data_IF_930519622979
#
_entry.id   IF_930519622979
#
_cell.length_a   1.000
_cell.length_b   1.000
_cell.length_c   1.000
_cell.angle_alpha   90.00
_cell.angle_beta   90.00
_cell.angle_gamma   90.00
#
_symmetry.space_group_name_H-M   'P 1'
#
loop_
_entity.id
_entity.type
_entity.pdbx_description
1 polymer ?
#
# COMPACT_ATOMS: atom_id res chain seq x y z
N UNK A 1 -0.21 -43.15 3.52
CA UNK A 1 -0.92 -42.24 4.12
C UNK A 1 -1.51 -41.01 3.53
N UNK A 2 -2.99 -40.51 3.39
CA UNK A 2 -3.49 -39.53 2.51
C UNK A 2 -3.37 -38.33 3.12
N UNK A 3 -2.59 -37.09 2.42
CA UNK A 3 -2.82 -35.69 2.67
C UNK A 3 -4.43 -34.93 2.83
N UNK A 4 -5.13 -35.18 3.74
CA UNK A 4 -6.26 -34.48 3.34
C UNK A 4 -5.98 -32.73 3.01
N UNK A 5 -6.17 -32.74 1.47
CA UNK A 5 -6.41 -31.52 1.29
C UNK A 5 -7.46 -30.64 1.32
N UNK A 6 -7.15 -29.40 2.29
CA UNK A 6 -8.43 -28.82 2.64
C UNK A 6 -7.91 -27.56 2.33
N UNK A 7 -8.23 -27.19 0.85
CA UNK A 7 -8.47 -25.77 0.08
C UNK A 7 -9.80 -25.34 0.17
N UNK A 8 -9.91 -24.70 1.70
CA UNK A 8 -11.25 -23.32 1.63
C UNK A 8 -10.58 -22.12 0.86
N UNK A 9 -11.37 -21.32 -0.42
CA UNK A 9 -11.18 -20.40 -0.40
C UNK A 9 -11.24 -18.87 0.19
N UNK A 10 -10.33 -18.57 0.95
CA UNK A 10 -9.97 -17.60 1.49
C UNK A 10 -10.13 -16.30 0.90
N UNK A 11 -11.21 -15.51 1.08
CA UNK A 11 -11.19 -14.55 0.62
C UNK A 11 -10.72 -13.29 1.26
N UNK A 12 -10.09 -12.73 0.61
CA UNK A 12 -8.99 -11.25 1.36
C UNK A 12 -9.80 -10.05 1.50
N UNK A 13 -9.62 -9.92 3.34
CA UNK A 13 -10.27 -8.60 3.82
C UNK A 13 -10.37 -7.46 3.12
N UNK A 14 -9.60 -7.58 2.30
CA UNK A 14 -9.55 -6.43 0.93
C UNK A 14 -10.71 -6.46 0.15
N UNK A 15 -11.15 -7.38 -0.13
CA UNK A 15 -12.42 -7.30 -0.60
C UNK A 15 -13.80 -7.44 0.10
N UNK A 16 -13.67 -7.55 1.40
CA UNK A 16 -15.03 -7.30 2.36
C UNK A 16 -15.20 -5.57 2.38
N UNK A 17 -14.56 -4.36 1.63
CA UNK A 17 -15.28 -3.08 1.97
C UNK A 17 -15.51 -2.74 0.61
N UNK A 18 -15.43 -3.85 -0.45
CA UNK A 18 -15.98 -3.71 -1.73
C UNK A 18 -17.46 -4.26 -2.12
N UNK A 19 -18.07 -5.03 -0.88
CA UNK A 19 -19.30 -6.02 -1.38
C UNK A 19 -20.31 -5.23 -1.51
N UNK A 20 -20.72 -3.59 -2.15
CA UNK A 20 -21.65 -2.85 -2.22
C UNK A 20 -22.32 -2.11 -3.67
N UNK A 21 -21.22 -2.91 -4.91
CA UNK A 21 -21.43 -2.61 -6.00
C UNK A 21 -21.90 -4.32 -6.79
N UNK A 22 -23.09 -4.70 -6.81
CA UNK A 22 -23.41 -5.42 -7.85
C UNK A 22 -24.13 -4.46 -8.74
N UNK A 23 -23.66 -4.67 -9.72
CA UNK A 23 -24.03 -3.70 -10.92
C UNK A 23 -25.21 -3.73 -11.72
N UNK A 24 -26.04 -2.60 -11.64
CA UNK A 24 -27.08 -2.30 -12.52
C UNK A 24 -26.80 -1.37 -14.03
N UNK A 25 -26.52 -1.87 -14.73
CA UNK A 25 -26.71 -1.83 -16.28
C UNK A 25 -27.92 -0.26 -16.67
N UNK A 26 -27.18 1.02 -16.92
CA UNK A 26 -27.85 2.08 -17.57
C UNK A 26 -29.44 1.33 -18.57
N UNK A 27 -30.39 2.21 -18.30
CA UNK A 27 -31.02 2.91 -18.98
C UNK A 27 -31.40 4.41 -18.73
N UNK A 28 -31.34 4.74 -20.32
CA UNK A 28 -31.98 6.54 -20.09
C UNK A 28 -32.96 6.72 -19.74
N UNK A 29 -32.69 7.61 -18.95
CA UNK A 29 -34.18 8.71 -18.94
C UNK A 29 -35.24 8.63 -18.29
N UNK A 30 -35.72 8.71 -17.33
CA UNK A 30 -36.58 9.09 -16.21
C UNK A 30 -36.44 9.96 -15.21
N UNK A 31 -37.26 10.90 -15.06
CA UNK A 31 -37.39 11.28 -13.13
C UNK A 31 -37.59 10.00 -12.64
N UNK A 32 -36.42 9.54 -12.05
CA UNK A 32 -36.85 8.22 -10.74
C UNK A 32 -37.62 8.67 -9.82
N UNK A 33 -39.02 8.25 -9.53
CA UNK A 33 -39.79 8.60 -8.37
C UNK A 33 -38.29 8.01 -7.12
N UNK A 34 -38.00 8.48 -6.53
CA UNK A 34 -37.43 8.26 -5.38
C UNK A 34 -37.76 7.12 -4.63
N UNK A 35 -37.37 6.09 -5.08
CA UNK A 35 -37.94 4.81 -4.26
C UNK A 35 -37.39 4.65 -2.54
N UNK A 36 -38.69 5.06 -1.61
CA UNK A 36 -38.60 4.85 -0.68
C UNK A 36 -38.05 3.38 0.05
N UNK A 37 -36.97 4.08 0.71
CA UNK A 37 -36.03 2.64 0.82
C UNK A 37 -36.60 1.91 2.55
N UNK A 38 -37.58 0.74 2.58
CA UNK A 38 -38.29 0.20 3.69
C UNK A 38 -37.66 -0.70 4.19
N UNK A 39 -36.60 -1.28 4.21
CA UNK A 39 -35.41 -2.11 4.42
C UNK A 39 -34.57 -1.34 5.24
N UNK A 40 -34.72 -1.72 6.58
CA UNK A 40 -33.95 -0.50 7.32
C UNK A 40 -32.53 -1.29 7.98
N UNK A 41 -31.89 -2.16 7.08
CA UNK A 41 -30.86 -2.34 6.55
C UNK A 41 -30.09 -1.97 5.76
N UNK A 42 -30.86 -1.89 4.65
CA UNK A 42 -30.12 -1.14 3.13
C UNK A 42 -30.25 0.50 3.89
N UNK A 43 -30.99 1.02 4.38
CA UNK A 43 -31.32 2.40 5.21
C UNK A 43 -29.97 2.52 5.66
N UNK A 44 -29.55 1.90 6.69
CA UNK A 44 -28.03 1.80 7.22
C UNK A 44 -26.82 1.77 6.61
N UNK A 45 -26.85 0.76 5.83
CA UNK A 45 -25.93 0.43 4.84
C UNK A 45 -25.50 2.16 4.11
N UNK A 46 -26.85 2.80 3.76
CA UNK A 46 -26.81 3.94 2.82
C UNK A 46 -26.09 5.53 3.72
N UNK A 47 -26.62 5.42 5.28
CA UNK A 47 -26.55 6.64 6.16
C UNK A 47 -25.39 6.36 6.90
N UNK A 48 -24.64 7.32 6.78
CA UNK A 48 -23.20 7.61 7.77
C UNK A 48 -23.72 8.02 9.40
N UNK A 49 -23.10 6.71 9.83
CA UNK A 49 -23.72 6.75 11.39
C UNK A 49 -22.60 6.81 12.15
N UNK A 50 -22.35 7.61 13.48
CA UNK A 50 -21.41 7.58 14.47
C UNK A 50 -22.10 6.42 15.39
N UNK A 51 -22.97 5.31 15.37
CA UNK A 51 -23.01 4.69 16.54
C UNK A 51 -22.34 3.29 15.71
N UNK A 52 -21.35 2.58 16.75
CA UNK A 52 -20.82 1.52 16.25
C UNK A 52 -21.68 0.40 16.09
N UNK A 53 -22.66 0.15 16.29
CA UNK A 53 -23.64 -1.07 15.64
C UNK A 53 -24.11 -0.66 14.57
N UNK A 54 -23.97 -0.17 14.26
CA UNK A 54 -24.63 0.35 12.79
C UNK A 54 -23.39 0.05 11.53
N UNK A 55 -22.12 -0.23 11.92
CA UNK A 55 -21.01 -0.98 11.10
C UNK A 55 -20.48 -2.14 11.10
N UNK A 56 -20.01 -3.01 10.41
CA UNK A 56 -19.76 -3.88 10.62
C UNK A 56 -18.05 -4.05 11.82
N UNK A 57 -17.63 -4.64 12.09
CA UNK A 57 -16.82 -4.55 13.28
C UNK A 57 -15.71 -5.57 12.86
N UNK A 58 -13.92 -5.22 13.36
CA UNK A 58 -13.46 -6.08 12.68
C UNK A 58 -13.36 -7.47 13.35
N UNK A 59 -12.96 -8.82 13.21
CA UNK A 59 -12.80 -9.68 14.13
C UNK A 59 -11.63 -10.35 13.77
N UNK A 60 -10.85 -9.35 14.96
CA UNK A 60 -9.05 -9.51 14.86
C UNK A 60 -8.78 -10.70 15.73
N UNK A 61 -9.30 -11.93 15.83
CA UNK A 61 -8.73 -13.39 16.10
C UNK A 61 -8.68 -13.91 14.92
N UNK A 62 -9.96 -13.81 13.78
CA UNK A 62 -10.10 -14.11 12.71
C UNK A 62 -8.32 -13.36 11.50
N UNK A 63 -8.53 -12.45 12.07
CA UNK A 63 -6.94 -11.51 11.33
C UNK A 63 -5.95 -11.90 11.75
N UNK A 64 -5.70 -12.42 13.03
CA UNK A 64 -4.28 -12.79 14.00
C UNK A 64 -4.29 -14.46 12.84
N UNK A 65 -5.14 -15.01 12.70
CA UNK A 65 -4.97 -16.62 11.93
C UNK A 65 -4.68 -16.45 11.06
N UNK A 66 -5.24 -15.53 10.20
CA UNK A 66 -4.89 -14.92 8.44
C UNK A 66 -3.22 -14.80 8.43
N UNK A 67 -2.99 -13.94 9.39
CA UNK A 67 -1.43 -13.56 9.42
C UNK A 67 -0.53 -14.85 9.48
N UNK A 68 -1.10 -15.44 10.41
CA UNK A 68 0.08 -16.59 11.08
C UNK A 68 0.23 -17.48 9.56
N UNK A 69 -1.59 -17.50 8.74
CA UNK A 69 -1.17 -18.78 7.90
C UNK A 69 -0.30 -17.92 6.51
N UNK A 70 -0.49 -16.62 6.49
CA UNK A 70 0.07 -16.01 5.54
C UNK A 70 1.58 -16.24 6.08
N UNK A 71 2.36 -15.81 6.88
CA UNK A 71 4.01 -16.05 7.68
C UNK A 71 4.23 -17.46 7.37
N UNK A 72 3.64 -18.79 7.65
CA UNK A 72 3.72 -19.96 7.47
C UNK A 72 4.15 -20.30 5.64
N UNK A 73 3.07 -19.78 5.15
CA UNK A 73 3.01 -20.51 3.45
C UNK A 73 4.33 -19.45 2.78
N UNK A 74 4.89 -18.16 3.59
CA UNK A 74 6.06 -16.91 3.02
C UNK A 74 6.98 -18.22 3.56
N UNK A 75 7.45 -18.38 4.52
CA UNK A 75 8.73 -19.40 5.15
C UNK A 75 9.14 -20.40 4.61
N UNK A 76 7.59 -21.18 3.97
CA UNK A 76 7.66 -22.35 2.95
C UNK A 76 8.29 -21.61 1.67
N UNK A 77 7.78 -20.50 0.81
CA UNK A 77 8.20 -20.37 -0.25
C UNK A 77 9.79 -20.08 -0.54
N UNK A 78 10.03 -19.13 0.61
CA UNK A 78 11.60 -18.21 0.75
C UNK A 78 12.88 -19.98 1.04
N UNK A 79 12.46 -20.57 1.30
CA UNK A 79 13.36 -22.09 1.41
C UNK A 79 14.18 -21.97 0.47
N UNK A 80 15.46 -22.05 0.42
CA UNK A 80 16.41 -21.85 -1.02
C UNK A 80 16.23 -20.67 -1.65
N UNK A 81 15.46 -19.97 -1.16
CA UNK A 81 14.79 -18.76 -2.50
C UNK A 81 15.73 -17.19 -1.69
N UNK A 82 15.54 -17.28 -0.71
CA UNK A 82 15.51 -15.73 -0.11
C UNK A 82 15.34 -15.89 1.42
N UNK A 83 16.41 -15.37 1.96
CA UNK A 83 15.73 -14.94 3.63
C UNK A 83 15.01 -14.55 3.95
N UNK A 84 13.79 -14.86 4.80
CA UNK A 84 12.48 -14.32 5.17
C UNK A 84 12.58 -14.16 6.46
N UNK A 85 12.69 -13.05 7.56
CA UNK A 85 12.67 -13.20 8.96
C UNK A 85 11.48 -12.20 9.36
N UNK A 86 10.68 -12.19 10.19
CA UNK A 86 9.75 -11.54 11.12
C UNK A 86 10.91 -10.55 12.01
N UNK A 87 10.54 -9.00 11.96
CA UNK A 87 11.07 -8.50 12.72
C UNK A 87 10.34 -7.20 13.01
N UNK A 88 11.00 -6.74 14.33
CA UNK A 88 10.71 -5.59 15.04
C UNK A 88 11.02 -4.22 14.93
N UNK A 89 10.67 -3.38 15.15
CA UNK A 89 11.26 -1.87 15.11
C UNK A 89 10.55 -0.97 16.48
N UNK A 90 11.30 0.44 16.91
CA UNK A 90 10.42 1.37 17.07
C UNK A 90 9.97 2.40 15.99
N UNK A 91 8.57 2.66 15.92
CA UNK A 91 8.16 3.77 15.73
C UNK A 91 9.52 4.95 16.25
N UNK A 92 9.77 6.23 15.79
CA UNK A 92 10.90 7.25 16.22
C UNK A 92 9.44 8.63 16.78
N UNK A 93 8.29 8.36 16.40
CA UNK A 93 6.96 9.35 16.99
C UNK A 93 6.57 9.16 18.92
N UNK A 94 6.55 7.69 18.76
CA UNK A 94 5.91 7.35 20.27
C UNK A 94 6.49 6.33 20.92
N UNK A 95 7.60 5.67 19.84
CA UNK A 95 8.06 4.26 20.58
C UNK A 95 7.09 2.92 20.34
N UNK A 96 6.23 3.15 19.93
CA UNK A 96 5.60 2.10 19.56
C UNK A 96 6.27 0.91 19.15
N UNK A 97 5.86 -0.27 18.66
CA UNK A 97 6.99 -1.61 18.37
C UNK A 97 5.80 -1.55 17.34
N UNK A 98 6.83 -1.55 15.76
CA UNK A 98 6.38 -2.16 14.49
C UNK A 98 6.75 -3.36 13.99
N UNK A 99 6.02 -4.17 13.80
CA UNK A 99 6.31 -5.35 13.40
C UNK A 99 6.50 -5.19 11.60
N UNK A 100 7.44 -5.94 10.97
CA UNK A 100 7.78 -5.88 9.63
C UNK A 100 8.23 -7.31 9.68
N UNK A 101 8.27 -7.58 7.97
CA UNK A 101 8.50 -8.52 7.18
C UNK A 101 9.87 -7.59 6.20
N UNK A 102 10.95 -8.84 6.84
CA UNK A 102 12.73 -8.85 5.99
C UNK A 102 12.89 -9.75 4.89
N UNK A 103 13.05 -9.38 4.42
CA UNK A 103 13.38 -10.03 2.84
C UNK A 103 14.93 -10.09 2.41
N UNK A 104 15.90 -11.06 2.17
CA UNK A 104 17.27 -10.43 2.11
C UNK A 104 17.34 -11.50 1.39
N UNK A 105 19.24 -11.05 0.08
CA UNK A 105 19.42 -12.60 -0.57
C UNK A 105 20.05 -13.33 0.53
N UNK A 106 19.59 -14.99 0.31
CA UNK A 106 20.72 -16.13 0.62
C UNK A 106 22.42 -16.01 1.55
N UNK A 107 22.91 -14.85 0.16
CA UNK A 107 24.25 -15.06 -0.14
C UNK A 107 24.23 -13.47 0.15
N UNK A 108 24.69 -12.82 1.04
CA UNK A 108 24.79 -11.45 1.44
C UNK A 108 26.17 -10.84 0.95
N UNK A 109 26.29 -9.30 -0.05
CA UNK A 109 27.43 -8.97 0.47
C UNK A 109 27.87 -8.22 1.14
N UNK A 110 29.57 -7.75 1.07
CA UNK A 110 29.90 -7.61 2.58
C UNK A 110 29.50 -6.17 2.72
N UNK A 111 30.21 -5.00 3.99
CA UNK A 111 29.82 -3.56 4.16
C UNK A 111 28.30 -3.61 3.18
N UNK A 112 27.75 -2.56 3.19
CA UNK A 112 27.26 -1.63 2.16
C UNK A 112 27.33 -2.04 0.74
N UNK A 113 27.23 -3.38 0.95
CA UNK A 113 27.22 -4.34 -0.60
C UNK A 113 25.49 -4.06 -1.28
N UNK A 114 24.58 -3.85 -0.32
CA UNK A 114 23.04 -3.87 -1.06
C UNK A 114 22.01 -2.54 -1.02
N UNK A 115 21.52 -2.19 -1.88
CA UNK A 115 20.75 -1.15 -2.19
C UNK A 115 19.39 -1.88 -1.05
N UNK A 116 18.34 -0.96 -0.77
CA UNK A 116 17.28 -1.74 0.41
C UNK A 116 16.38 -0.61 -0.25
N UNK A 117 15.00 -1.39 0.11
CA UNK A 117 13.64 -0.51 -0.21
C UNK A 117 12.82 -1.17 0.60
N UNK A 118 12.17 -0.37 1.58
CA UNK A 118 10.62 0.27 2.70
C UNK A 118 9.81 -0.14 1.28
N UNK A 119 8.90 -1.11 1.30
CA UNK A 119 8.15 -2.00 0.79
C UNK A 119 6.45 -1.59 1.28
N UNK A 120 5.38 -0.78 1.40
CA UNK A 120 4.70 -0.30 1.91
C UNK A 120 3.05 -0.69 1.40
N UNK A 121 2.31 -1.40 2.63
CA UNK A 121 1.41 -2.25 1.90
C UNK A 121 0.14 -0.78 1.81
N UNK A 122 -0.88 -1.40 1.21
CA UNK A 122 -1.85 -0.93 0.73
C UNK A 122 -3.30 -0.90 1.64
N UNK A 123 -3.86 -0.31 2.10
CA UNK A 123 -5.23 -0.17 2.84
C UNK A 123 -5.20 -0.20 4.01
N UNK A 124 -5.80 1.44 4.55
CA UNK A 124 -5.71 1.83 6.00
C UNK A 124 -5.69 0.52 7.20
N UNK A 125 -6.46 -0.17 6.75
CA UNK A 125 -6.48 -1.55 7.96
C UNK A 125 -6.26 -2.84 6.63
N UNK A 126 -5.04 -2.70 6.00
CA UNK A 126 -4.49 -3.89 5.41
C UNK A 126 -3.16 -4.39 5.75
N UNK A 127 -2.68 -5.19 5.19
CA UNK A 127 -1.68 -5.98 5.72
C UNK A 127 -0.57 -6.49 4.63
N UNK A 128 0.38 -7.03 5.03
CA UNK A 128 1.58 -7.07 4.04
C UNK A 128 1.31 -8.91 3.51
N UNK A 129 0.16 -9.03 2.75
CA UNK A 129 0.32 -10.65 2.24
C UNK A 129 1.25 -11.04 1.86
N UNK A 130 2.29 -11.61 2.42
CA UNK A 130 3.85 -11.79 2.35
C UNK A 130 3.92 -13.19 0.99
N UNK A 131 2.78 -13.66 0.94
CA UNK A 131 2.80 -14.65 0.14
C UNK A 131 2.50 -14.79 -1.52
N UNK A 132 1.12 -13.98 -1.60
CA UNK A 132 0.83 -12.75 -3.19
C UNK A 132 1.72 -11.96 -3.47
N UNK A 133 2.55 -11.38 -2.79
CA UNK A 133 3.56 -10.73 -3.28
C UNK A 133 4.73 -11.15 -3.46
N UNK A 134 5.10 -12.46 -2.73
CA UNK A 134 6.41 -13.01 -3.28
C UNK A 134 6.97 -13.18 -4.02
N UNK A 135 6.46 -13.14 -5.63
CA UNK A 135 7.16 -13.42 -7.19
C UNK A 135 7.85 -12.05 -7.58
N UNK A 136 7.06 -10.78 -6.61
CA UNK A 136 7.67 -9.65 -7.04
C UNK A 136 8.71 -8.81 -6.25
N UNK A 137 8.41 -9.65 -4.53
CA UNK A 137 9.62 -9.54 -3.67
C UNK A 137 10.54 -10.39 -4.11
N UNK A 138 10.86 -11.65 -4.62
CA UNK A 138 11.69 -12.14 -4.86
C UNK A 138 12.68 -11.99 -6.51
N UNK A 139 11.89 -11.36 -7.39
CA UNK A 139 12.84 -10.56 -8.21
C UNK A 139 13.37 -9.49 -7.23
N UNK A 140 12.68 -8.40 -6.92
CA UNK A 140 14.01 -7.66 -5.97
C UNK A 140 15.07 -7.80 -5.76
N UNK A 141 15.18 -9.11 -4.54
CA UNK A 141 16.11 -9.68 -4.31
C UNK A 141 17.09 -10.06 -5.28
N UNK A 142 16.54 -10.75 -6.10
CA UNK A 142 17.30 -11.29 -7.37
C UNK A 142 18.40 -10.19 -8.03
N UNK A 143 17.60 -9.22 -8.14
CA UNK A 143 17.95 -7.65 -8.22
C UNK A 143 19.52 -7.21 -7.85
N UNK A 144 19.39 -7.86 -6.20
CA UNK A 144 20.26 -7.16 -5.16
C UNK A 144 20.08 -6.52 -4.16
N UNK A 145 18.29 -5.56 -4.25
CA UNK A 145 17.45 -4.98 -3.22
C UNK A 145 17.97 -6.16 -1.65
N UNK A 146 17.11 -5.57 -0.46
CA UNK A 146 17.15 -5.87 0.78
C UNK A 146 16.17 -5.01 0.88
N UNK A 147 14.80 -6.06 1.32
CA UNK A 147 13.63 -5.14 1.27
C UNK A 147 13.01 -5.46 3.23
N UNK A 148 11.89 -4.45 3.39
CA UNK A 148 11.50 -4.29 4.36
C UNK A 148 10.46 -3.72 4.52
N UNK A 149 9.25 -4.50 4.90
CA UNK A 149 7.93 -4.45 4.90
C UNK A 149 7.23 -4.21 6.21
N UNK A 150 6.73 -3.07 6.31
CA UNK A 150 6.09 -2.54 7.90
C UNK A 150 4.79 -3.24 7.61
N UNK A 151 4.69 -3.61 8.84
CA UNK A 151 2.92 -3.62 9.39
C UNK A 151 2.80 -2.26 10.23
N UNK A 152 2.41 -0.96 9.46
CA UNK A 152 2.28 0.23 10.26
C UNK A 152 1.49 -0.02 11.12
N UNK A 153 0.54 1.20 12.42
CA UNK A 153 0.15 1.34 13.01
C UNK A 153 -1.29 1.70 11.85
N UNK A 154 -2.37 0.68 12.76
CA UNK A 154 -3.53 0.19 11.78
C UNK A 154 -3.48 -0.98 11.12
N UNK A 155 -2.48 -1.65 10.87
CA UNK A 155 -2.54 -3.25 10.28
C UNK A 155 -2.87 -4.01 10.79
N UNK A 156 -3.61 -4.61 10.07
CA UNK A 156 -4.44 -6.02 10.20
C UNK A 156 -4.20 -7.39 11.17
N UNK A 157 -4.12 -8.36 12.26
CA UNK A 157 -3.52 -9.19 11.94
C UNK A 157 -2.60 -9.10 13.74
N UNK A 158 -2.95 -8.00 14.38
CA UNK A 158 -1.67 -7.95 14.95
C UNK A 158 -2.62 -7.09 16.71
N UNK A 159 -4.03 -7.19 16.35
CA UNK A 159 -4.92 -7.21 17.67
C UNK A 159 -5.42 -5.65 17.87
N UNK A 160 -6.70 -5.55 18.58
CA UNK A 160 -7.38 -4.27 18.51
C UNK A 160 -6.04 -2.95 18.66
N UNK A 161 -5.48 -3.15 19.69
CA UNK A 161 -4.51 -2.08 19.90
C UNK A 161 -3.80 -1.64 18.90
N UNK A 162 -3.29 -2.38 18.27
CA UNK A 162 -2.12 -2.33 16.83
C UNK A 162 -3.49 -1.49 15.58
N UNK A 163 -4.64 -2.33 15.09
CA UNK A 163 -5.57 -1.84 14.34
C UNK A 163 -6.16 -0.49 14.61
N UNK A 164 -6.23 -0.11 15.79
CA UNK A 164 -7.03 1.17 17.00
C UNK A 164 -6.14 2.40 16.48
N UNK A 165 -5.08 1.95 16.38
CA UNK A 165 -4.05 3.49 16.84
C UNK A 165 -3.88 3.58 15.57
N UNK A 166 -4.45 3.65 14.36
CA UNK A 166 -4.13 4.47 12.93
C UNK A 166 -4.57 6.18 13.46
N UNK A 167 -3.40 6.46 12.97
CA UNK A 167 -3.51 8.15 12.57
C UNK A 167 -3.43 8.92 11.14
N UNK A 168 -4.76 8.53 10.43
CA UNK A 168 -4.69 8.64 8.86
C UNK A 168 -3.47 9.73 8.14
N UNK A 169 -2.29 9.42 7.28
CA UNK A 169 -1.56 10.29 6.85
C UNK A 169 -1.21 11.16 8.31
N UNK A 170 -0.37 10.29 9.19
CA UNK A 170 0.05 11.15 10.78
C UNK A 170 1.14 10.06 10.50
N UNK A 171 1.04 9.49 11.85
CA UNK A 171 1.90 8.58 12.72
C UNK A 171 2.66 7.77 12.27
N UNK A 172 1.37 6.84 11.03
CA UNK A 172 1.82 5.60 10.36
C UNK A 172 3.48 6.11 9.56
N UNK A 173 2.95 7.04 9.00
CA UNK A 173 3.88 7.93 8.35
C UNK A 173 5.58 7.31 9.09
N UNK A 174 5.11 7.48 10.25
CA UNK A 174 6.82 7.72 11.18
C UNK A 174 7.15 5.99 11.49
N UNK A 175 6.19 5.49 11.37
CA UNK A 175 6.34 4.10 11.63
C UNK A 175 7.10 3.55 9.91
N UNK A 176 6.52 4.01 9.39
CA UNK A 176 7.00 3.74 8.01
C UNK A 176 8.93 4.15 7.71
N UNK A 177 8.75 5.39 7.79
CA UNK A 177 10.51 6.14 7.66
C UNK A 177 10.75 5.25 9.34
N UNK A 178 10.80 5.07 9.94
CA UNK A 178 11.60 4.39 10.93
C UNK A 178 12.18 3.11 10.53
N UNK A 179 11.59 2.07 10.23
CA UNK A 179 12.19 1.42 9.04
C UNK A 179 13.17 1.97 8.61
N UNK A 180 14.14 2.40 7.89
CA UNK A 180 14.78 2.64 7.52
C UNK A 180 16.54 2.64 8.66
N UNK A 181 15.95 3.31 9.98
CA UNK A 181 16.57 3.43 10.93
C UNK A 181 16.88 1.70 11.47
N UNK A 182 16.13 0.71 11.27
CA UNK A 182 16.09 -0.63 11.50
C UNK A 182 17.23 -1.14 10.28
N UNK A 183 16.96 -1.04 8.97
CA UNK A 183 17.73 -1.38 7.55
C UNK A 183 19.36 -0.61 8.09
N UNK A 184 19.57 0.64 9.03
CA UNK A 184 20.90 0.93 8.68
C UNK A 184 21.80 0.19 10.00
N UNK A 185 21.19 -1.21 10.72
CA UNK A 185 21.47 -1.84 11.55
C UNK A 185 22.34 -2.85 10.83
N UNK A 186 21.56 -3.33 9.70
CA UNK A 186 22.46 -4.05 8.69
C UNK A 186 23.50 -3.98 8.16
N UNK A 187 24.70 -4.27 8.66
CA UNK A 187 26.41 -4.02 8.24
C UNK A 187 26.43 -4.07 6.65
N UNK A 188 25.46 -4.98 5.52
CA UNK A 188 25.51 -5.16 4.30
C UNK A 188 24.50 -4.59 3.56
N UNK A 189 23.92 -3.66 4.02
CA UNK A 189 23.04 -2.44 3.38
C UNK A 189 23.72 -1.13 3.44
N UNK A 190 23.62 -0.22 2.24
CA UNK A 190 23.74 0.83 1.70
C UNK A 190 23.32 2.01 2.53
N UNK A 191 23.20 2.53 3.50
CA UNK A 191 22.13 3.93 4.11
C UNK A 191 22.41 4.65 2.94
N UNK A 192 23.10 5.00 2.05
CA UNK A 192 22.66 5.62 0.75
C UNK A 192 21.73 5.69 -0.13
N UNK A 193 21.30 4.37 -0.34
CA UNK A 193 20.84 3.44 -1.48
C UNK A 193 19.33 2.77 -0.82
N UNK A 194 18.66 3.77 -0.15
CA UNK A 194 17.19 3.21 0.35
C UNK A 194 16.43 4.10 -0.11
N UNK A 195 15.14 3.09 -1.01
CA UNK A 195 14.34 3.41 -1.48
C UNK A 195 12.34 3.24 -0.53
N UNK A 196 11.59 3.71 -1.33
CA UNK A 196 10.53 3.85 -0.75
C UNK A 196 9.24 3.04 -2.39
N UNK A 197 8.63 2.56 -1.86
CA UNK A 197 7.53 1.77 -2.52
C UNK A 197 6.14 1.63 -2.14
N UNK A 198 5.11 2.15 -2.75
CA UNK A 198 4.00 1.29 -2.17
C UNK A 198 2.70 1.79 -2.47
N UNK A 199 1.53 0.77 -2.78
CA UNK A 199 0.21 0.77 -3.70
C UNK A 199 -0.93 1.57 -2.61
N UNK A 200 -1.43 2.11 -3.28
CA UNK A 200 -2.92 2.65 -2.83
C UNK A 200 -2.53 3.63 -1.46
N UNK A 201 -2.86 2.92 -0.19
CA UNK A 201 -2.65 3.51 1.06
C UNK A 201 -1.11 3.90 1.24
N UNK A 202 -0.49 2.24 1.02
CA UNK A 202 1.27 2.92 0.70
C UNK A 202 1.67 3.38 -0.15
N UNK A 203 0.79 3.43 -1.24
CA UNK A 203 1.10 4.82 -1.92
C UNK A 203 1.35 6.48 -1.74
N UNK A 204 0.20 6.02 -0.96
CA UNK A 204 -0.05 7.65 0.07
C UNK A 204 0.86 8.20 0.81
N UNK A 205 1.17 6.69 2.04
CA UNK A 205 2.19 7.13 2.71
C UNK A 205 3.47 7.11 2.15
N UNK A 206 3.88 6.48 0.60
CA UNK A 206 5.23 6.83 0.15
C UNK A 206 5.31 8.38 -0.54
N UNK A 207 4.39 8.79 -0.98
CA UNK A 207 3.96 10.16 -1.94
C UNK A 207 4.26 11.14 -0.33
N UNK A 208 3.80 11.25 1.01
CA UNK A 208 3.60 12.14 1.65
C UNK A 208 5.14 11.92 2.41
N UNK A 209 5.64 11.10 2.40
CA UNK A 209 7.17 11.05 3.07
C UNK A 209 8.53 11.41 1.87
N UNK A 210 7.69 11.62 0.79
CA UNK A 210 8.73 12.11 -0.20
C UNK A 210 8.35 13.52 -0.15
N UNK A 211 7.12 14.00 0.15
CA UNK A 211 7.04 15.16 -0.13
C UNK A 211 7.10 15.88 1.08
N UNK A 212 8.27 15.63 2.53
CA UNK A 212 8.44 15.74 3.55
C UNK A 212 9.72 16.75 3.36
N UNK A 213 9.89 18.05 4.33
CA UNK A 213 11.40 18.61 3.70
C UNK A 213 12.14 17.66 4.16
N UNK A 214 12.19 16.75 5.21
CA UNK A 214 13.33 16.01 5.24
C UNK A 214 12.77 14.14 5.58
N UNK A 215 13.53 13.61 4.96
CA UNK A 215 13.34 12.24 4.60
C UNK A 215 14.63 11.26 4.43
N UNK A 216 14.70 10.26 4.66
CA UNK A 216 15.57 9.25 4.12
C UNK A 216 15.54 8.40 2.91
N UNK A 217 14.84 8.83 2.54
CA UNK A 217 14.89 7.72 0.85
C UNK A 217 15.44 8.77 -0.49
N UNK A 218 15.89 7.91 -0.87
CA UNK A 218 17.04 8.61 -2.27
C UNK A 218 15.54 8.34 -3.55
N UNK A 219 14.89 7.82 -3.75
CA UNK A 219 13.98 7.71 -4.92
C UNK A 219 12.67 7.01 -3.85
N UNK A 220 11.29 6.84 -4.85
CA UNK A 220 10.41 6.29 -4.58
C UNK A 220 9.32 5.89 -5.11
N UNK A 221 8.10 4.80 -5.25
CA UNK A 221 7.43 4.87 -6.12
C UNK A 221 6.14 4.65 -5.63
N UNK A 222 4.90 5.45 -5.85
CA UNK A 222 3.77 5.02 -5.58
C UNK A 222 2.70 4.98 -6.53
N UNK A 223 1.88 3.78 -6.49
CA UNK A 223 1.24 3.16 -7.50
C UNK A 223 -0.13 2.95 -6.99
N UNK A 224 -0.70 3.68 -7.66
CA UNK A 224 -2.32 3.66 -7.59
C UNK A 224 -2.49 4.73 -6.22
N UNK A 225 -2.25 5.63 -6.00
CA UNK A 225 -2.12 6.17 -4.43
C UNK A 225 -3.45 6.74 -4.45
N UNK A 226 -3.65 6.92 -2.90
CA UNK A 226 -4.47 8.28 -2.58
C UNK A 226 -4.10 9.23 -2.40
N UNK A 227 -4.08 10.43 -3.15
CA UNK A 227 -3.91 11.71 -2.83
C UNK A 227 -4.59 12.96 -2.72
N UNK A 228 -5.57 12.84 -2.41
CA UNK A 228 -6.58 13.66 -2.33
C UNK A 228 -7.84 13.65 -1.00
N UNK A 229 -7.73 13.95 0.37
CA UNK A 229 -8.27 12.94 1.21
C UNK A 229 -9.95 13.73 0.66
N UNK A 230 -9.49 15.26 0.60
CA UNK A 230 -11.15 16.18 0.59
C UNK A 230 -12.24 15.55 -0.58
N UNK A 231 -11.08 15.28 -1.74
CA UNK A 231 -11.87 14.56 -3.28
C UNK A 231 -12.53 13.02 -2.78
N UNK A 232 -11.52 12.39 -2.14
CA UNK A 232 -12.13 10.69 -1.57
C UNK A 232 -13.23 10.88 -0.93
N UNK A 233 -13.34 11.36 -0.21
CA UNK A 233 -14.50 11.66 0.75
C UNK A 233 -15.54 11.68 0.38
N UNK A 234 -15.90 12.36 -0.84
CA UNK A 234 -16.90 12.87 -1.96
C UNK A 234 -17.66 11.45 -2.65
N UNK A 235 -16.51 10.60 -2.70
CA UNK A 235 -17.03 9.27 -3.65
C UNK A 235 -17.12 8.07 -2.80
N UNK A 236 -15.94 7.85 -1.63
CA UNK A 236 -16.36 6.83 -0.82
C UNK A 236 -17.45 6.64 -0.31
N UNK A 237 -18.04 5.26 -0.32
CA UNK A 237 -19.29 5.36 0.34
C UNK A 237 -18.98 5.07 2.23
N UNK A 238 -20.43 4.87 2.81
CA UNK A 238 -20.55 5.60 3.67
C UNK A 238 -19.85 4.69 5.15
N UNK A 239 -19.45 3.45 4.86
CA UNK A 239 -17.96 2.65 5.63
C UNK A 239 -17.26 3.07 5.78
N UNK A 240 -16.51 3.64 4.59
CA UNK A 240 -15.64 4.30 4.61
C UNK A 240 -15.51 6.06 5.26
N UNK A 241 -16.33 6.50 4.78
CA UNK A 241 -16.90 7.91 5.41
C UNK A 241 -16.96 7.73 6.79
N UNK A 242 -17.64 7.27 7.18
CA UNK A 242 -17.53 6.44 9.17
C UNK A 242 -16.64 6.01 9.74
N UNK A 243 -15.64 5.44 8.77
CA UNK A 243 -14.62 5.26 9.75
C UNK A 243 -13.29 6.08 9.24
N UNK A 244 -13.30 6.85 8.55
CA UNK A 244 -12.20 7.49 8.71
C UNK A 244 -12.62 9.22 9.02
N UNK A 245 -13.97 9.55 8.65
CA UNK A 245 -14.16 10.87 8.73
C UNK A 245 -15.29 11.34 10.32
N UNK A 246 -15.72 10.41 10.29
CA UNK A 246 -17.02 10.96 11.89
C UNK A 246 -16.29 10.21 12.69
N UNK A 247 -15.36 9.44 12.99
CA UNK A 247 -14.42 9.22 13.99
C UNK A 247 -13.64 10.12 14.68
N UNK A 248 -13.61 10.72 15.48
CA UNK A 248 -12.95 12.39 15.95
C UNK A 248 -11.72 11.30 16.15
N UNK A 249 -11.04 10.06 16.53
CA UNK A 249 -9.98 9.51 16.86
C UNK A 249 -8.87 9.53 15.81
N UNK A 250 -9.73 9.20 14.46
CA UNK A 250 -8.83 9.54 13.45
C UNK A 250 -8.81 10.64 12.50
N UNK A 251 -9.71 11.37 11.37
CA UNK A 251 -9.61 12.77 10.97
C UNK A 251 -10.93 13.46 11.11
N UNK A 252 -11.86 13.38 12.00
CA UNK A 252 -13.02 13.93 11.83
C UNK A 252 -13.32 14.34 10.54
N UNK A 253 -14.80 15.05 10.88
CA UNK A 253 -15.45 15.59 9.54
C UNK A 253 -14.67 16.82 8.78
N UNK A 254 -14.99 16.59 7.92
CA UNK A 254 -14.35 17.60 7.06
C UNK A 254 -14.08 19.08 6.52
N UNK A 255 -15.32 19.62 7.14
CA UNK A 255 -15.91 20.80 7.54
C UNK A 255 -15.11 21.34 9.06
N UNK A 256 -15.20 20.78 9.26
CA UNK A 256 -14.66 20.68 11.08
C UNK A 256 -12.98 20.49 11.24
N UNK A 257 -12.44 19.81 9.79
CA UNK A 257 -10.90 19.73 10.30
C UNK A 257 -10.05 20.10 8.95
N UNK A 258 -10.51 20.88 7.85
CA UNK A 258 -10.33 21.11 6.73
C UNK A 258 -8.88 21.39 6.43
N UNK A 259 -8.19 21.70 7.08
CA UNK A 259 -6.68 22.37 7.18
C UNK A 259 -5.64 21.18 7.32
N UNK A 260 -6.58 19.97 8.23
CA UNK A 260 -5.76 18.60 8.53
C UNK A 260 -5.98 17.78 7.34
N UNK A 261 -7.16 17.84 6.48
CA UNK A 261 -7.47 17.30 5.03
C UNK A 261 -6.21 17.54 3.83
N UNK A 262 -6.09 18.78 3.96
CA UNK A 262 -5.27 19.37 3.36
C UNK A 262 -3.41 18.76 3.59
N UNK A 263 -3.77 19.19 4.87
CA UNK A 263 -2.30 18.96 5.49
C UNK A 263 -1.64 17.18 4.83
N UNK A 264 -2.40 16.51 5.09
CA UNK A 264 -2.67 15.00 4.76
C UNK A 264 -2.88 14.41 3.51
N UNK A 265 -3.36 15.76 2.53
CA UNK A 265 -3.41 15.08 1.21
C UNK A 265 -1.96 15.30 0.50
N UNK A 266 -1.20 14.14 -0.43
CA UNK A 266 -0.07 14.53 -1.08
C UNK A 266 -0.24 15.44 -2.41
N UNK A 267 -0.90 15.59 -2.68
CA UNK A 267 -1.51 16.83 -3.71
C UNK A 267 -1.10 18.46 -3.52
N UNK A 268 -1.62 18.23 -1.93
CA UNK A 268 -1.36 19.94 -2.07
C UNK A 268 0.28 20.55 -1.48
N UNK A 269 1.31 19.32 -1.31
CA UNK A 269 2.88 19.22 -1.27
C UNK A 269 3.31 18.72 -2.13
N UNK A 270 3.62 18.62 -3.94
CA UNK A 270 4.03 18.25 -4.71
C UNK A 270 5.38 19.49 -5.06
N UNK A 271 4.97 20.47 -4.71
CA UNK A 271 6.16 21.46 -4.55
C UNK A 271 7.10 21.11 -3.69
N UNK A 272 7.36 20.43 -2.76
CA UNK A 272 8.55 19.89 -1.78
C UNK A 272 9.11 18.54 -2.02
N UNK A 273 8.65 18.17 -3.44
CA UNK A 273 9.07 17.40 -4.00
C UNK A 273 10.52 17.71 -4.30
N UNK A 274 12.08 17.05 -3.57
CA UNK A 274 13.11 17.00 -3.93
C UNK A 274 13.84 15.64 -4.39
N UNK A 275 13.79 14.66 -4.40
CA UNK A 275 14.10 13.19 -4.94
C UNK A 275 12.88 12.39 -5.79
N UNK A 276 13.66 11.80 -6.67
CA UNK A 276 12.88 10.95 -8.07
C UNK A 276 11.51 10.44 -7.66
N UNK A 277 10.55 10.57 -7.90
CA UNK A 277 9.19 9.57 -7.95
C UNK A 277 8.73 9.48 -9.21
N UNK A 278 8.57 7.69 -9.12
CA UNK A 278 7.48 6.73 -9.73
C UNK A 278 5.78 7.10 -9.34
N UNK A 279 5.64 7.29 -10.88
CA UNK A 279 3.65 7.40 -10.55
C UNK A 279 3.42 6.30 -11.37
N UNK A 280 2.72 5.43 -10.93
CA UNK A 280 1.52 4.61 -11.90
C UNK A 280 -0.02 4.42 -11.38
N UNK A 281 -0.67 5.26 -11.98
CA UNK A 281 -2.03 5.13 -12.18
C UNK A 281 -2.95 4.36 -13.15
N UNK A 282 -4.34 4.30 -13.09
CA UNK A 282 -5.09 3.32 -13.72
C UNK A 282 -6.39 3.97 -14.33
N UNK A 283 -6.92 4.41 -15.26
CA UNK A 283 -7.69 4.87 -15.92
C UNK A 283 -9.40 4.23 -15.30
N UNK A 284 -9.36 2.61 -15.21
CA UNK A 284 -10.42 1.70 -14.45
C UNK A 284 -9.81 1.14 -13.18
N UNK A 285 -9.31 2.42 -12.50
CA UNK A 285 -9.38 2.31 -10.94
C UNK A 285 -10.72 2.74 -10.35
N UNK A 286 -10.94 1.22 -9.26
CA UNK A 286 -12.70 1.30 -8.91
C UNK A 286 -12.56 1.54 -7.26
N UNK A 287 -11.25 1.74 -6.72
CA UNK A 287 -10.94 2.16 -5.51
C UNK A 287 -10.35 3.60 -5.36
N UNK A 288 -9.24 3.63 -6.05
CA UNK A 288 -9.11 5.29 -5.68
C UNK A 288 -9.18 5.85 -7.16
N UNK A 289 -10.05 7.07 -7.32
CA UNK A 289 -10.81 7.11 -8.60
C UNK A 289 -10.14 7.76 -9.27
N UNK A 290 -9.96 7.55 -10.71
CA UNK A 290 -9.01 8.21 -11.70
C UNK A 290 -8.76 9.63 -11.33
N UNK A 291 -9.54 10.47 -11.37
CA UNK A 291 -10.35 11.63 -11.20
C UNK A 291 -8.69 12.36 -9.80
N UNK A 292 -8.86 11.43 -9.00
CA UNK A 292 -7.95 11.63 -8.04
C UNK A 292 -7.08 11.69 -8.38
N UNK A 293 -6.40 10.28 -8.57
CA UNK A 293 -4.93 10.18 -9.34
C UNK A 293 -4.21 11.04 -10.68
N UNK A 294 -5.42 11.61 -11.58
CA UNK A 294 -4.99 12.70 -12.34
C UNK A 294 -4.68 14.13 -11.77
N UNK A 295 -5.33 14.38 -10.61
CA UNK A 295 -4.93 15.42 -10.00
C UNK A 295 -3.38 15.60 -9.39
N UNK A 296 -3.10 14.96 -9.18
CA UNK A 296 -1.91 14.36 -8.61
C UNK A 296 -0.83 14.48 -10.11
N UNK A 297 -0.72 13.67 -10.97
CA UNK A 297 -0.27 13.40 -12.30
C UNK A 297 -0.26 14.97 -12.61
N UNK A 298 -0.87 15.72 -12.90
CA UNK A 298 -1.18 16.96 -14.11
C UNK A 298 -0.04 17.44 -12.71
N UNK A 299 -0.25 17.80 -11.02
CA UNK A 299 0.58 18.79 -10.60
C UNK A 299 1.56 18.10 -10.56
N UNK A 300 2.28 17.01 -10.84
CA UNK A 300 3.52 16.51 -10.93
C UNK A 300 4.28 17.05 -12.11
N UNK A 301 3.69 16.57 -13.02
CA UNK A 301 3.93 16.76 -14.54
C UNK A 301 4.09 18.75 -14.58
N UNK A 302 3.44 19.16 -13.86
CA UNK A 302 3.52 21.08 -14.06
C UNK A 302 4.69 21.37 -13.39
N UNK A 303 5.03 20.67 -12.17
CA UNK A 303 5.99 21.87 -11.68
C UNK A 303 6.83 20.84 -10.90
N UNK A 304 7.17 19.18 -10.79
CA UNK A 304 8.15 18.61 -10.89
C UNK A 304 8.80 17.76 -12.22
N UNK A 305 8.66 18.43 -13.85
CA UNK A 305 8.91 17.33 -14.50
C UNK A 305 10.26 16.35 -14.65
N UNK A 306 11.38 17.24 -14.06
CA UNK A 306 12.76 16.71 -13.78
C UNK A 306 12.20 15.19 -12.91
N UNK A 307 11.91 15.41 -11.94
CA UNK A 307 12.11 14.45 -10.76
C UNK A 307 11.00 13.31 -10.99
N UNK A 308 9.51 13.60 -11.58
CA UNK A 308 8.30 12.75 -11.37
C UNK A 308 8.79 11.65 -12.94
N UNK A 309 8.31 10.93 -12.82
CA UNK A 309 8.04 9.83 -14.36
C UNK A 309 6.57 9.24 -13.64
N UNK A 310 5.66 9.82 -14.64
CA UNK A 310 4.14 9.51 -13.96
C UNK A 310 3.78 8.31 -15.46
N UNK A 311 3.32 7.52 -15.27
CA UNK A 311 2.67 6.87 -16.16
C UNK A 311 0.98 6.54 -16.10
N UNK A 312 -0.07 6.78 -17.11
CA UNK A 312 -1.06 6.50 -17.39
C UNK A 312 -1.46 4.86 -17.93
N UNK A 313 -1.90 4.14 -16.56
CA UNK A 313 -2.31 2.60 -18.13
C UNK A 313 -4.15 2.76 -18.11
N UNK A 314 -4.30 2.95 -19.47
CA UNK A 314 -5.63 3.09 -20.23
C UNK A 314 -6.30 1.90 -19.64
N UNK A 315 -7.21 1.71 -19.36
CA UNK A 315 -7.89 0.36 -19.49
C UNK A 315 -7.79 -0.56 -18.97
N UNK A 316 -6.16 -0.95 -18.04
CA UNK A 316 -5.73 -2.17 -17.83
C UNK A 316 -6.34 -3.22 -17.60
N UNK A 317 -5.82 -4.72 -18.35
CA UNK A 317 -6.30 -5.83 -17.86
C UNK A 317 -6.24 -5.76 -16.33
N UNK A 318 -7.86 -6.00 -15.88
CA UNK A 318 -8.40 -6.10 -13.84
C UNK A 318 -7.06 -6.24 -13.47
N UNK A 319 -6.56 -6.29 -12.12
CA UNK A 319 -6.30 -7.37 -11.33
C UNK A 319 -7.23 -7.85 -10.49
N UNK A 320 -6.96 -8.80 -9.41
CA UNK A 320 -7.60 -9.75 -8.27
C UNK A 320 -8.89 -8.68 -7.57
N UNK A 321 -8.70 -7.54 -7.40
CA UNK A 321 -9.81 -6.53 -6.90
C UNK A 321 -9.77 -5.44 -7.21
N UNK A 322 -11.10 -4.60 -7.69
CA UNK A 322 -11.30 -2.99 -7.83
C UNK A 322 -10.36 -2.73 -9.00
N UNK A 323 -11.15 -3.60 -10.00
CA UNK A 323 -10.39 -3.40 -11.48
C UNK A 323 -8.89 -2.83 -11.54
N UNK A 324 -8.85 -1.85 -12.31
CA UNK A 324 -7.20 -1.40 -12.30
C UNK A 324 -6.68 -0.94 -11.35
N UNK A 325 -7.29 -0.71 -9.85
CA UNK A 325 -6.56 -0.42 -8.37
C UNK A 325 -4.79 -1.94 -8.38
N UNK A 326 -5.74 -3.13 -8.79
CA UNK A 326 -4.67 -3.81 -8.82
C UNK A 326 -4.25 -4.99 -9.83
N UNK A 327 -4.26 -3.77 -11.24
CA UNK A 327 -3.24 -4.43 -12.14
C UNK A 327 -2.19 -5.01 -12.48
N UNK A 328 -1.47 -4.00 -11.93
CA UNK A 328 0.06 -4.64 -11.51
C UNK A 328 0.78 -5.78 -10.53
N UNK A 329 -0.42 -6.28 -9.81
CA UNK A 329 -0.26 -6.89 -8.52
C UNK A 329 -0.92 -8.87 -9.21
N UNK A 330 -1.55 -8.87 -10.52
CA UNK A 330 -1.74 -10.60 -11.10
C UNK A 330 -0.97 -11.18 -10.67
N UNK A 331 -1.47 -12.37 -9.74
CA UNK A 331 -0.81 -13.12 -9.36
C UNK A 331 -2.23 -14.58 -10.20
N UNK A 332 -1.40 -15.93 -10.56
CA UNK A 332 -2.46 -16.97 -10.39
C UNK A 332 -2.60 -17.45 -9.25
N UNK A 333 -4.56 -17.36 -8.86
CA UNK A 333 -4.47 -17.88 -7.40
C UNK A 333 -4.22 -19.04 -7.03
N UNK A 334 -4.16 -20.53 -7.64
CA UNK A 334 -3.47 -21.44 -7.58
C UNK A 334 -2.04 -21.49 -7.01
N UNK A 335 -1.12 -21.38 -8.23
CA UNK A 335 0.22 -21.37 -8.13
C UNK A 335 0.77 -19.96 -6.68
N UNK A 336 0.16 -18.98 -7.16
CA UNK A 336 0.61 -17.63 -6.35
C UNK A 336 1.88 -17.25 -7.15
N UNK A 337 2.14 -17.73 -8.65
CA UNK A 337 3.17 -16.98 -9.35
C UNK A 337 2.65 -15.82 -10.36
N UNK A 338 2.87 -14.95 -11.16
CA UNK A 338 2.65 -13.95 -11.78
C UNK A 338 1.86 -14.21 -12.72
N UNK A 339 0.97 -13.69 -12.94
CA UNK A 339 -0.13 -14.07 -14.11
C UNK A 339 -0.14 -12.46 -14.95
N UNK A 340 0.88 -12.24 -15.62
CA UNK A 340 1.63 -11.31 -16.64
C UNK A 340 0.52 -10.69 -17.51
N UNK A 341 -0.16 -9.36 -17.33
CA UNK A 341 -0.99 -8.83 -18.33
C UNK A 341 0.77 -7.88 -19.42
N UNK A 342 0.41 -7.68 -20.38
CA UNK A 342 1.01 -6.49 -20.88
C UNK A 342 1.26 -4.97 -20.29
N UNK A 343 0.04 -4.80 -19.53
CA UNK A 343 0.12 -2.99 -18.62
C UNK A 343 1.14 -3.76 -17.21
N UNK A 344 0.83 -4.71 -17.04
CA UNK A 344 1.64 -5.30 -15.41
C UNK A 344 3.16 -5.63 -15.75
N UNK A 345 3.65 -6.22 -16.81
CA UNK A 345 4.88 -6.07 -17.09
C UNK A 345 5.67 -4.97 -17.74
N UNK A 346 5.05 -3.78 -17.97
CA UNK A 346 5.52 -2.56 -18.83
C UNK A 346 6.04 -1.87 -17.08
N UNK A 347 4.40 -1.69 -16.65
CA UNK A 347 4.31 -1.44 -15.16
C UNK A 347 5.85 -1.83 -14.39
N UNK A 348 6.30 -3.31 -14.41
CA UNK A 348 7.35 -3.15 -13.48
C UNK A 348 8.48 -2.71 -14.41
N UNK A 349 8.44 -3.32 -14.96
CA UNK A 349 9.71 -2.58 -16.40
C UNK A 349 10.30 -1.19 -15.93
N UNK A 350 9.39 -0.68 -16.04
CA UNK A 350 9.69 1.10 -15.64
C UNK A 350 10.04 0.89 -14.08
N UNK A 351 9.45 0.54 -12.96
CA UNK A 351 9.69 0.66 -11.55
C UNK A 351 11.21 -0.20 -11.53
N UNK A 352 11.33 -1.12 -12.19
CA UNK A 352 13.13 -1.82 -12.25
C UNK A 352 13.56 -0.45 -12.25
N UNK A 353 13.48 -0.27 -13.90
CA UNK A 353 14.44 0.13 -14.42
C UNK A 353 14.67 1.86 -13.54
N UNK A 354 13.30 2.46 -13.17
CA UNK A 354 13.74 3.37 -12.42
C UNK A 354 14.61 3.49 -10.63
N UNK A 355 14.68 2.28 -10.40
CA UNK A 355 14.63 2.05 -8.94
C UNK A 355 16.19 1.43 -9.20
N UNK A 356 16.59 0.66 -10.13
CA UNK A 356 18.02 0.54 -10.69
C UNK A 356 18.74 1.80 -11.03
N UNK A 357 18.24 2.61 -11.81
CA UNK A 357 19.11 3.64 -12.55
C UNK A 357 19.01 4.39 -10.86
N UNK A 358 18.39 4.91 -9.91
CA UNK A 358 18.50 5.46 -9.29
C UNK A 358 18.86 4.64 -7.34
N UNK A 359 19.13 3.91 -7.32
CA UNK A 359 19.48 2.65 -6.29
C UNK A 359 21.18 1.94 -6.47
N UNK A 360 21.10 1.65 -7.79
CA UNK A 360 21.88 1.27 -8.52
C UNK A 360 22.01 -0.35 -7.56
N UNK A 361 21.34 -1.31 -7.36
CA UNK A 361 21.04 -2.43 -6.78
C UNK A 361 22.44 -3.47 -7.28
N UNK A 362 22.79 -3.40 -8.28
CA UNK A 362 23.80 -4.38 -9.00
C UNK A 362 24.89 -3.86 -8.50
N UNK A 363 25.37 -2.53 -8.34
CA UNK A 363 26.93 -2.05 -7.68
C UNK A 363 27.14 -2.88 -6.10
N UNK A 364 28.02 -3.96 -5.86
CA UNK A 364 28.81 -4.22 -4.94
C UNK A 364 29.59 -3.28 -4.33
N UNK A 365 29.29 -2.35 -3.77
CA UNK A 365 30.16 -1.21 -3.12
C UNK A 365 30.89 -1.62 -1.89
N UNK A 366 30.63 -2.92 -1.46
CA UNK A 366 31.67 -3.51 -0.46
C UNK A 366 33.13 -3.90 -1.36
N UNK A 367 33.08 -4.07 -2.27
CA UNK A 367 34.26 -3.66 -3.29
C UNK A 367 35.05 -2.83 -3.64
N UNK A 368 34.52 -2.14 -4.04
CA UNK A 368 34.80 -0.53 -4.00
C UNK A 368 35.80 0.19 -3.48
N UNK A 369 36.52 -0.62 -2.62
CA UNK A 369 37.65 0.10 -1.19
C UNK A 369 38.28 -0.54 -1.46
N UNK A 370 39.02 -1.44 -2.35
CA UNK A 370 40.67 -1.75 -2.32
C UNK A 370 41.44 -0.74 -3.69
#
# INVERSE_FOLDING_TARGET
>A
MSLVTVLSVLSSPADAQDAGRAGGRGGRGGRGSQTVITDTARARELFVSNRHEDHRQANFDQQIQQRLVAESTTVARSRGVLQYTNVKYKSSVDGMEIPASLYQPLQKRGARGHAAMVWVHGGVHGSWWSYRLFPFVKEAIQRGYVIIAPEYRGSTGFGAAHYNAIDYGGKELDDVASAVEYLKTLPHVDPERIGIMGWSHGGYIASLLLFREQHPFKAGAAMVPVSNLVFRLGYKGPGYQWQFSTQKEVLGLPHEKKELYIERSPLYHVEKLKVPILVHVATNDTDVDYVEDQQLVWKLRALKPDLAETKIYVDPVPGPSSAGHTFNRRVNPDTWERDDSPDQIDSWNRTWTFFDWWLRPYEDRSKARM
#
